data_IF_702128500855
#
_entry.id   IF_702128500855
#
_cell.length_a   1.000
_cell.length_b   1.000
_cell.length_c   1.000
_cell.angle_alpha   90.00
_cell.angle_beta   90.00
_cell.angle_gamma   90.00
#
_symmetry.space_group_name_H-M   'P 1'
#
loop_
_entity.id
_entity.type
_entity.pdbx_description
1 polymer ?
#
# COMPACT_ATOMS: atom_id res chain seq x y z
N UNK A 1 71.95 -31.25 13.53
CA UNK A 1 71.04 -30.35 13.46
C UNK A 1 69.62 -30.48 13.23
N UNK A 2 68.63 -29.98 14.58
CA UNK A 2 67.31 -30.19 14.31
C UNK A 2 67.15 -29.31 13.81
N UNK A 3 65.74 -29.21 12.52
CA UNK A 3 64.86 -28.27 12.33
C UNK A 3 63.98 -27.97 12.81
N UNK A 4 63.43 -26.85 13.33
CA UNK A 4 62.31 -26.73 13.67
C UNK A 4 61.36 -26.44 12.73
N UNK A 5 60.12 -26.93 12.74
CA UNK A 5 59.11 -26.99 11.50
C UNK A 5 58.25 -25.91 12.10
N UNK A 6 57.70 -24.79 12.25
CA UNK A 6 56.72 -24.27 13.07
C UNK A 6 55.19 -24.41 12.09
N UNK A 7 54.24 -24.71 12.67
CA UNK A 7 53.00 -24.76 11.91
C UNK A 7 52.27 -23.88 12.84
N UNK A 8 51.99 -22.83 11.73
CA UNK A 8 51.00 -22.02 12.22
C UNK A 8 49.83 -22.39 11.24
N UNK A 9 49.16 -22.29 12.99
CA UNK A 9 47.74 -22.73 13.23
C UNK A 9 47.01 -21.17 12.29
N UNK A 10 46.16 -21.06 10.90
CA UNK A 10 45.33 -20.34 10.60
C UNK A 10 44.24 -20.40 11.36
N UNK A 11 44.04 -19.74 12.26
CA UNK A 11 42.39 -19.51 12.72
C UNK A 11 41.24 -18.83 12.06
N UNK A 12 40.94 -19.84 10.82
CA UNK A 12 39.79 -19.26 10.45
C UNK A 12 38.48 -18.76 11.21
N UNK A 13 38.53 -17.27 11.23
CA UNK A 13 37.41 -16.78 12.35
C UNK A 13 35.84 -17.08 11.28
N UNK A 14 35.49 -18.06 11.31
CA UNK A 14 34.05 -17.98 10.87
C UNK A 14 33.06 -17.00 10.94
N UNK A 15 32.97 -15.77 10.86
CA UNK A 15 31.61 -14.74 11.23
C UNK A 15 30.73 -15.38 10.33
N UNK A 16 29.70 -16.51 11.35
CA UNK A 16 28.71 -16.92 11.14
C UNK A 16 27.40 -15.35 11.17
N UNK A 17 27.04 -15.22 10.02
CA UNK A 17 26.16 -13.95 9.94
C UNK A 17 25.00 -15.04 10.03
N UNK A 18 24.68 -14.68 11.43
CA UNK A 18 23.04 -14.75 12.23
C UNK A 18 22.25 -14.26 11.30
N UNK A 19 22.01 -14.40 9.79
CA UNK A 19 20.87 -14.20 8.99
C UNK A 19 19.08 -14.25 10.32
N UNK A 20 18.78 -12.91 11.00
CA UNK A 20 17.60 -12.99 11.40
C UNK A 20 16.70 -13.65 10.30
N UNK A 21 16.06 -14.98 11.28
CA UNK A 21 15.57 -15.97 10.65
C UNK A 21 13.65 -15.11 10.93
N UNK A 22 12.72 -14.92 9.32
CA UNK A 22 11.91 -14.55 9.35
C UNK A 22 10.84 -14.78 10.80
N UNK A 23 10.17 -14.01 10.93
CA UNK A 23 9.26 -14.22 11.99
C UNK A 23 8.24 -15.35 11.60
N UNK A 24 8.05 -16.17 12.48
CA UNK A 24 7.49 -17.41 12.58
C UNK A 24 5.54 -17.17 12.53
N UNK A 25 5.51 -16.30 13.19
CA UNK A 25 3.63 -16.18 13.17
C UNK A 25 3.74 -14.68 13.59
N UNK A 26 2.28 -14.24 13.78
CA UNK A 26 1.99 -12.88 13.76
C UNK A 26 2.32 -12.13 14.82
N UNK A 27 2.85 -13.21 16.27
CA UNK A 27 2.72 -12.47 17.49
C UNK A 27 4.32 -12.10 17.85
N UNK A 28 5.21 -13.26 17.21
CA UNK A 28 6.55 -12.23 16.49
C UNK A 28 6.70 -11.48 15.36
N UNK A 29 6.13 -11.36 14.61
CA UNK A 29 5.94 -10.14 13.52
C UNK A 29 5.23 -8.92 14.18
N UNK A 30 4.97 -8.70 15.17
CA UNK A 30 4.19 -7.86 15.56
C UNK A 30 5.33 -7.28 16.54
N UNK A 31 6.02 -7.73 17.02
CA UNK A 31 7.13 -7.60 18.32
C UNK A 31 8.23 -7.13 17.55
N UNK A 32 8.92 -7.90 16.57
CA UNK A 32 9.43 -6.68 15.54
C UNK A 32 9.78 -5.73 14.75
N UNK A 33 8.02 -5.37 14.48
CA UNK A 33 7.54 -4.47 13.88
C UNK A 33 7.62 -3.16 14.84
N UNK A 34 7.01 -3.53 16.58
CA UNK A 34 6.84 -2.40 17.25
C UNK A 34 8.49 -2.21 17.41
N UNK A 35 9.39 -2.97 18.15
CA UNK A 35 10.61 -2.56 18.33
C UNK A 35 11.51 -2.29 17.45
N UNK A 36 11.69 -2.75 16.17
CA UNK A 36 12.43 -2.32 15.25
C UNK A 36 12.45 -1.38 13.82
N UNK A 37 11.26 -1.80 13.49
CA UNK A 37 10.05 -1.13 12.71
C UNK A 37 9.65 0.27 13.13
N UNK A 38 9.16 0.10 13.57
CA UNK A 38 7.47 1.25 14.05
C UNK A 38 8.35 2.09 15.31
N UNK A 39 9.26 1.81 15.83
CA UNK A 39 9.75 2.03 17.08
C UNK A 39 9.34 4.08 17.59
N UNK A 40 9.88 4.41 16.12
CA UNK A 40 9.57 6.15 16.36
C UNK A 40 8.55 6.79 15.45
N UNK A 41 7.57 5.87 15.07
CA UNK A 41 7.05 6.24 14.17
C UNK A 41 5.39 6.77 14.91
N UNK A 42 5.59 6.62 16.37
CA UNK A 42 3.60 6.50 16.72
C UNK A 42 3.78 8.09 17.13
N UNK A 43 4.58 9.07 16.55
CA UNK A 43 4.12 10.35 16.49
C UNK A 43 4.22 10.98 15.16
N UNK A 44 4.32 10.24 13.80
CA UNK A 44 3.90 10.39 12.39
C UNK A 44 2.64 10.51 12.32
N UNK A 45 1.85 9.37 13.36
CA UNK A 45 0.41 8.95 12.83
C UNK A 45 0.52 7.56 12.20
N UNK A 46 -1.16 7.13 12.20
CA UNK A 46 -1.38 5.74 11.54
C UNK A 46 -1.10 5.55 10.21
N UNK A 47 -1.39 4.75 9.69
CA UNK A 47 -1.62 4.91 7.59
C UNK A 47 -2.62 5.36 7.46
N UNK A 48 -3.92 5.82 8.24
CA UNK A 48 -5.36 5.64 8.04
C UNK A 48 -5.86 7.07 7.97
N UNK A 49 -6.05 7.64 9.30
CA UNK A 49 -6.41 8.98 9.70
C UNK A 49 -4.54 9.62 10.32
N UNK A 50 -3.26 8.97 10.26
CA UNK A 50 -2.47 10.00 10.86
C UNK A 50 -2.42 10.17 12.39
N UNK A 51 -3.13 9.33 12.81
CA UNK A 51 -3.60 9.48 14.29
C UNK A 51 -2.07 9.22 15.34
N UNK A 52 -2.04 9.96 16.29
CA UNK A 52 -1.12 9.67 17.06
C UNK A 52 -1.07 8.23 17.82
N UNK A 53 0.20 7.74 18.68
CA UNK A 53 -0.33 7.06 19.76
C UNK A 53 1.00 6.97 20.78
N UNK A 54 0.84 6.09 21.90
CA UNK A 54 1.86 5.84 22.98
C UNK A 54 1.97 4.43 22.52
N UNK A 55 3.11 4.11 22.85
CA UNK A 55 3.42 2.80 23.05
C UNK A 55 2.76 1.90 24.21
N UNK A 56 2.15 0.92 23.88
CA UNK A 56 2.06 -0.27 24.88
C UNK A 56 2.42 -1.77 25.08
N UNK A 57 3.04 -1.99 26.27
CA UNK A 57 3.38 -3.24 26.11
C UNK A 57 4.25 -3.67 24.91
N UNK A 58 4.13 -4.78 25.04
CA UNK A 58 4.74 -5.46 23.81
C UNK A 58 4.99 -5.17 22.48
N UNK A 59 3.42 -4.93 22.09
CA UNK A 59 3.37 -4.58 20.71
C UNK A 59 1.96 -4.07 20.34
N UNK A 60 1.37 -3.33 21.48
CA UNK A 60 0.22 -2.46 21.11
C UNK A 60 0.26 -0.79 21.43
N UNK A 61 -0.62 0.08 21.15
CA UNK A 61 -0.65 1.49 21.33
C UNK A 61 -1.85 1.75 21.79
N UNK A 62 -1.81 2.81 22.79
CA UNK A 62 -3.37 3.63 23.44
C UNK A 62 -3.19 5.21 22.34
N UNK A 63 -4.35 5.14 22.04
CA UNK A 63 -4.68 6.62 21.44
C UNK A 63 -5.40 6.86 22.49
N UNK A 64 -5.36 8.50 22.98
CA UNK A 64 -6.38 9.54 23.84
C UNK A 64 -7.41 10.03 22.78
N UNK A 65 -8.04 10.32 23.56
CA UNK A 65 -9.12 11.29 23.22
C UNK A 65 -8.59 12.51 22.58
N UNK A 66 -7.73 13.33 22.74
CA UNK A 66 -6.85 14.51 22.22
C UNK A 66 -6.07 13.83 20.93
N UNK A 67 -5.68 12.83 21.08
CA UNK A 67 -4.99 12.04 19.89
C UNK A 67 -5.89 12.17 18.46
N UNK A 68 -7.29 11.29 18.94
CA UNK A 68 -8.37 11.08 18.01
C UNK A 68 -8.76 12.23 17.64
N UNK A 69 -8.71 13.36 18.61
CA UNK A 69 -9.39 14.54 17.81
C UNK A 69 -8.23 15.30 17.31
N UNK A 70 -7.04 15.25 17.06
CA UNK A 70 -6.34 15.79 16.29
C UNK A 70 -6.09 15.40 15.20
N UNK A 71 -6.15 13.99 15.17
CA UNK A 71 -6.32 13.45 13.73
C UNK A 71 -7.63 13.16 13.41
N UNK A 72 -8.85 14.06 13.77
CA UNK A 72 -9.91 13.97 12.80
C UNK A 72 -10.87 13.42 12.67
N UNK A 73 -10.71 11.87 13.97
CA UNK A 73 -11.77 10.65 14.15
C UNK A 73 -12.74 11.59 15.03
N UNK A 74 -14.22 11.64 14.52
CA UNK A 74 -14.90 11.74 14.94
C UNK A 74 -15.53 11.26 16.76
N UNK A 75 -16.03 11.75 17.59
CA UNK A 75 -16.64 11.11 18.88
C UNK A 75 -17.51 10.50 18.57
N UNK A 76 -18.39 10.17 17.45
CA UNK A 76 -19.16 9.30 18.02
C UNK A 76 -18.37 7.80 17.57
N UNK A 77 -17.21 8.09 17.33
CA UNK A 77 -16.29 6.53 17.07
C UNK A 77 -15.77 6.14 18.10
N UNK A 78 -16.21 6.09 19.32
CA UNK A 78 -15.42 5.73 20.80
C UNK A 78 -15.47 4.55 21.09
N UNK A 79 -15.55 3.45 20.31
CA UNK A 79 -15.83 2.29 20.75
C UNK A 79 -14.38 2.29 21.76
N UNK A 80 -14.15 0.88 22.53
CA UNK A 80 -13.03 0.61 23.06
C UNK A 80 -11.72 0.19 22.31
N UNK A 81 -12.05 0.04 21.12
CA UNK A 81 -11.13 -0.40 20.08
C UNK A 81 -10.69 1.05 19.21
N UNK A 82 -11.83 2.25 19.36
CA UNK A 82 -10.63 3.12 18.81
C UNK A 82 -9.46 3.84 19.54
N UNK A 83 -9.28 3.39 21.07
CA UNK A 83 -8.74 3.79 22.11
C UNK A 83 -7.27 3.17 22.10
N UNK A 84 -6.87 2.37 21.18
CA UNK A 84 -5.50 1.58 20.59
C UNK A 84 -5.44 1.24 19.50
N UNK A 85 -4.04 0.99 19.29
CA UNK A 85 -3.50 0.73 17.35
C UNK A 85 -3.89 -0.89 17.90
N UNK A 86 -4.38 -0.90 16.09
CA UNK A 86 -4.05 -2.75 16.17
C UNK A 86 -3.45 -3.21 14.52
N UNK A 87 -2.47 -4.12 14.61
CA UNK A 87 -1.87 -4.42 13.56
C UNK A 87 -2.76 -4.70 12.37
N UNK A 88 -2.81 -4.49 11.53
CA UNK A 88 -3.80 -4.29 10.34
C UNK A 88 -2.91 -5.36 8.74
N UNK A 89 -3.93 -6.21 8.88
CA UNK A 89 -3.57 -6.73 7.82
C UNK A 89 -3.88 -6.43 6.51
N UNK A 90 -2.59 -5.29 5.89
CA UNK A 90 -3.30 -5.07 4.45
C UNK A 90 -4.07 -5.56 3.55
N UNK A 91 -3.42 -6.90 3.11
CA UNK A 91 -4.07 -7.69 2.84
C UNK A 91 -4.73 -8.49 3.75
N UNK A 92 -5.92 -8.57 3.35
CA UNK A 92 -6.54 -9.22 4.89
C UNK A 92 -6.59 -10.68 5.08
N UNK A 93 -5.94 -11.26 6.41
CA UNK A 93 -5.86 -12.48 6.39
C UNK A 93 -7.05 -13.38 6.54
N UNK A 94 -8.00 -13.44 6.66
CA UNK A 94 -8.90 -14.19 6.46
C UNK A 94 -9.20 -14.12 4.81
N UNK A 95 -9.11 -13.05 4.11
CA UNK A 95 -8.97 -13.41 2.35
C UNK A 95 -7.93 -14.24 1.78
N UNK A 96 -6.96 -14.21 2.69
CA UNK A 96 -5.23 -14.94 2.23
C UNK A 96 -5.67 -16.84 2.75
N UNK A 97 -6.32 -16.25 4.20
CA UNK A 97 -6.73 -17.66 4.79
C UNK A 97 -7.47 -18.97 3.52
N UNK A 98 -7.76 -18.32 2.69
CA UNK A 98 -9.15 -19.05 1.81
C UNK A 98 -8.49 -19.85 0.67
N UNK A 99 -7.02 -19.50 0.56
CA UNK A 99 -5.94 -20.33 -0.18
C UNK A 99 -5.44 -21.30 0.61
N UNK A 100 -5.86 -21.40 1.98
CA UNK A 100 -5.35 -22.47 2.39
C UNK A 100 -6.42 -23.75 2.86
N UNK A 101 -6.41 -24.95 2.94
CA UNK A 101 -6.60 -25.88 3.24
C UNK A 101 -7.51 -26.10 4.66
N UNK A 102 -6.32 -25.56 5.29
CA UNK A 102 -6.73 -25.53 6.74
C UNK A 102 -7.81 -24.55 7.05
N UNK A 103 -8.39 -23.89 6.30
CA UNK A 103 -9.27 -22.95 6.74
C UNK A 103 -10.55 -23.73 5.84
N UNK A 104 -10.51 -24.19 5.75
CA UNK A 104 -11.93 -25.40 5.08
C UNK A 104 -12.42 -25.97 5.73
N UNK A 105 -11.66 -26.47 7.28
CA UNK A 105 -11.10 -27.72 8.12
C UNK A 105 -11.68 -26.66 9.80
N UNK A 106 -11.44 -25.76 9.58
CA UNK A 106 -11.59 -25.15 11.20
C UNK A 106 -11.46 -23.13 10.79
N UNK A 107 -11.26 -22.79 9.67
CA UNK A 107 -10.95 -21.64 9.40
C UNK A 107 -9.45 -20.71 9.91
N UNK A 108 -9.35 -19.62 10.70
CA UNK A 108 -7.96 -19.15 10.62
C UNK A 108 -7.32 -19.39 11.85
N UNK A 109 -8.24 -20.25 12.74
CA UNK A 109 -7.15 -20.30 14.25
C UNK A 109 -7.08 -21.75 14.52
N UNK A 110 -7.49 -22.70 12.88
CA UNK A 110 -7.13 -23.66 12.69
C UNK A 110 -5.69 -23.69 11.91
N UNK A 111 -6.28 -22.79 10.88
CA UNK A 111 -4.76 -22.88 10.28
C UNK A 111 -3.63 -22.17 11.21
N UNK A 112 -3.84 -21.31 12.00
CA UNK A 112 -2.48 -21.07 13.14
C UNK A 112 -1.89 -22.03 13.63
N UNK A 113 -2.90 -23.21 14.32
CA UNK A 113 -2.60 -24.13 15.01
C UNK A 113 -1.95 -25.36 14.09
N UNK A 114 -1.87 -25.27 12.77
CA UNK A 114 -1.83 -26.68 12.20
C UNK A 114 -0.77 -26.23 10.88
N UNK A 115 -1.15 -25.16 10.35
CA UNK A 115 0.19 -24.87 8.91
C UNK A 115 1.01 -23.61 8.55
N UNK A 116 2.31 -24.32 9.21
CA UNK A 116 3.47 -23.51 9.68
C UNK A 116 3.23 -22.29 8.25
N UNK A 117 3.22 -22.40 6.89
CA UNK A 117 3.05 -21.74 5.55
C UNK A 117 2.34 -20.73 5.73
N UNK A 118 1.02 -21.02 6.51
CA UNK A 118 -0.03 -19.86 6.89
C UNK A 118 0.34 -18.94 7.50
N UNK A 119 1.30 -19.74 8.81
CA UNK A 119 1.91 -18.89 9.72
C UNK A 119 2.56 -17.72 9.37
N UNK A 120 3.53 -18.41 8.39
CA UNK A 120 4.58 -17.43 7.96
C UNK A 120 4.02 -16.34 6.75
N UNK A 121 3.34 -16.83 6.14
CA UNK A 121 2.49 -15.83 5.40
C UNK A 121 1.70 -14.58 6.42
N UNK A 122 0.82 -15.14 7.62
CA UNK A 122 0.35 -14.01 8.42
C UNK A 122 1.36 -13.43 9.07
N UNK A 123 2.20 -14.00 9.29
CA UNK A 123 3.32 -13.12 9.95
C UNK A 123 4.18 -11.98 8.66
N UNK A 124 4.08 -11.84 7.49
CA UNK A 124 4.98 -11.25 6.45
C UNK A 124 4.53 -9.68 7.69
N UNK A 125 5.73 -9.28 7.56
CA UNK A 125 5.80 -7.43 8.22
C UNK A 125 5.74 -6.41 6.91
N UNK A 126 5.78 -6.77 5.59
CA UNK A 126 5.06 -5.90 4.73
C UNK A 126 3.96 -5.91 4.44
N UNK A 127 2.75 -6.77 4.79
CA UNK A 127 1.85 -6.58 5.55
C UNK A 127 1.22 -6.24 6.09
N UNK A 128 1.89 -5.63 7.10
CA UNK A 128 1.28 -5.34 8.64
C UNK A 128 1.83 -3.94 9.11
N UNK A 129 0.75 -3.12 9.33
CA UNK A 129 0.69 -1.78 9.58
C UNK A 129 0.19 -0.90 10.87
N UNK A 130 0.09 -0.44 12.17
CA UNK A 130 -0.14 0.10 12.68
C UNK A 130 -1.74 0.74 12.35
N UNK A 131 -2.71 0.92 12.79
CA UNK A 131 -3.66 1.37 12.63
C UNK A 131 -5.09 1.95 14.22
N UNK A 132 -5.65 2.63 13.81
CA UNK A 132 -6.56 2.95 14.90
C UNK A 132 -7.41 1.69 14.85
N UNK A 133 -7.75 0.93 16.13
CA UNK A 133 -8.37 -0.15 15.90
C UNK A 133 -9.72 -0.48 15.35
N UNK A 134 -10.78 0.50 15.72
CA UNK A 134 -12.08 0.91 14.93
C UNK A 134 -12.08 0.83 13.97
N UNK A 135 -11.05 1.50 13.02
CA UNK A 135 -11.22 1.54 12.03
C UNK A 135 -10.62 0.31 10.85
N UNK A 136 -9.49 -0.24 11.69
CA UNK A 136 -9.45 -1.94 11.41
C UNK A 136 -11.28 -2.61 11.16
N UNK A 137 -11.66 -2.70 12.41
CA UNK A 137 -12.82 -3.51 12.86
C UNK A 137 -13.55 -2.89 11.53
N UNK A 138 -13.74 -2.02 11.28
CA UNK A 138 -15.04 -1.46 10.05
C UNK A 138 -14.05 -2.02 8.52
N UNK A 139 -13.09 -1.57 8.50
CA UNK A 139 -12.31 -1.89 7.25
C UNK A 139 -12.60 -3.99 7.48
N UNK A 140 -12.85 -4.07 8.19
CA UNK A 140 -12.68 -6.19 8.28
C UNK A 140 -11.93 -6.43 7.02
N UNK A 141 -12.41 -7.31 6.00
CA UNK A 141 -12.12 -8.17 4.76
C UNK A 141 -11.98 -6.95 3.47
N UNK A 142 -12.98 -6.50 3.82
CA UNK A 142 -13.42 -5.63 2.34
C UNK A 142 -12.57 -5.20 1.33
N UNK A 143 -12.77 -5.16 0.16
CA UNK A 143 -11.68 -5.17 -0.77
C UNK A 143 -11.75 -3.62 -0.90
N UNK A 144 -10.18 -2.91 -1.37
CA UNK A 144 -10.14 -1.97 -1.48
C UNK A 144 -10.61 -1.07 -2.79
N UNK A 145 -10.92 0.00 -3.11
CA UNK A 145 -11.92 0.68 -3.81
C UNK A 145 -11.92 2.07 -3.36
N UNK A 146 -12.51 2.82 -4.88
CA UNK A 146 -13.21 3.94 -4.32
C UNK A 146 -14.51 4.07 -4.02
N UNK A 147 -15.30 4.58 -3.63
CA UNK A 147 -16.70 5.08 -2.77
C UNK A 147 -17.56 6.26 -3.41
N UNK A 148 -17.73 6.49 -4.92
CA UNK A 148 -17.99 8.10 -5.02
C UNK A 148 -19.21 8.25 -4.25
N UNK A 149 -19.05 9.67 -3.62
CA UNK A 149 -20.96 10.71 -3.00
C UNK A 149 -20.96 10.06 -1.58
N UNK A 150 -19.84 9.41 -0.79
CA UNK A 150 -20.55 8.79 0.48
C UNK A 150 -20.32 9.77 1.51
N UNK A 151 -20.67 9.88 2.53
CA UNK A 151 -20.99 10.82 3.69
C UNK A 151 -19.39 10.12 4.77
N UNK A 152 -19.33 11.56 4.75
CA UNK A 152 -17.64 11.51 5.99
C UNK A 152 -17.96 10.63 7.17
N UNK A 153 -18.06 9.28 7.59
CA UNK A 153 -18.50 8.88 8.59
C UNK A 153 -17.34 9.17 9.65
N UNK A 154 -16.57 9.51 9.58
CA UNK A 154 -15.43 9.08 10.42
C UNK A 154 -14.78 10.69 10.45
N UNK A 155 -15.16 11.72 10.83
CA UNK A 155 -15.03 13.21 10.38
C UNK A 155 -14.38 13.79 9.58
N UNK A 156 -12.47 13.77 9.89
CA UNK A 156 -12.36 14.40 8.91
C UNK A 156 -11.02 13.95 8.67
N UNK A 157 -11.36 11.97 8.95
CA UNK A 157 -10.25 11.15 8.52
C UNK A 157 -11.19 10.63 7.60
N UNK A 158 -10.24 10.87 6.09
CA UNK A 158 -11.04 10.54 4.64
C UNK A 158 -10.67 9.19 4.64
N UNK A 159 -11.38 8.31 5.50
CA UNK A 159 -11.47 6.81 5.63
C UNK A 159 -12.96 6.19 4.96
N UNK A 160 -13.40 5.55 4.11
CA UNK A 160 -14.61 5.96 3.76
C UNK A 160 -15.12 3.83 3.70
N UNK A 161 -16.22 3.70 3.71
CA UNK A 161 -16.65 2.58 3.75
C UNK A 161 -17.78 2.12 3.23
N UNK A 162 -18.06 1.19 1.92
CA UNK A 162 -19.51 1.06 1.62
C UNK A 162 -19.74 -0.10 2.34
N UNK A 163 -20.32 -0.81 3.08
CA UNK A 163 -20.83 -1.89 3.74
C UNK A 163 -21.70 -2.87 2.88
N UNK A 164 -22.76 -2.47 2.23
CA UNK A 164 -23.04 -3.52 0.99
C UNK A 164 -21.91 -4.01 0.14
N UNK A 165 -21.85 -3.27 -0.44
CA UNK A 165 -20.80 -3.31 -1.58
C UNK A 165 -19.47 -4.12 -0.85
N UNK A 166 -19.05 -3.82 0.47
CA UNK A 166 -17.53 -4.31 0.93
C UNK A 166 -16.90 -3.71 0.22
N UNK A 167 -16.70 -2.93 0.34
CA UNK A 167 -15.53 -1.57 -0.45
C UNK A 167 -15.32 -0.71 1.01
N UNK A 168 -13.68 -0.70 1.03
CA UNK A 168 -13.27 0.35 1.83
C UNK A 168 -12.36 1.31 1.21
N UNK A 169 -12.50 2.65 0.55
CA UNK A 169 -11.71 3.52 0.08
C UNK A 169 -10.88 4.01 1.58
N UNK A 170 -9.34 4.30 1.10
CA UNK A 170 -8.13 4.80 2.12
C UNK A 170 -8.49 6.07 1.32
N UNK A 171 -7.63 6.83 2.67
CA UNK A 171 -7.31 8.08 2.77
C UNK A 171 -6.50 8.00 0.95
N UNK A 172 -6.17 9.75 0.22
CA UNK A 172 -5.34 9.33 -0.78
C UNK A 172 -3.86 9.16 -0.97
N UNK A 173 -3.48 9.81 0.80
CA UNK A 173 -2.05 9.56 0.82
C UNK A 173 -1.53 7.90 1.30
N UNK A 174 -2.48 7.10 1.42
CA UNK A 174 -2.51 5.60 1.77
C UNK A 174 -2.37 4.86 0.59
N UNK A 175 -3.11 5.41 -0.25
CA UNK A 175 -3.07 4.14 -1.62
C UNK A 175 -2.25 3.91 -1.90
N UNK A 176 -0.74 4.56 -2.45
CA UNK A 176 0.17 3.93 -2.53
C UNK A 176 0.99 2.51 -2.08
N UNK A 177 0.99 3.49 -1.11
CA UNK A 177 1.37 2.29 0.02
C UNK A 177 0.55 0.76 0.09
N UNK A 178 -0.26 1.13 0.13
CA UNK A 178 -1.91 0.28 -0.14
C UNK A 178 -1.77 -0.68 -1.17
N UNK A 179 -1.50 -0.25 -2.06
CA UNK A 179 -1.45 -1.00 -3.35
C UNK A 179 0.44 -1.44 -3.48
N UNK A 180 0.87 -0.82 -3.27
CA UNK A 180 2.82 -1.78 -3.38
C UNK A 180 2.43 -3.01 -2.63
N UNK A 181 1.69 -3.10 -0.97
CA UNK A 181 1.60 -4.06 -0.19
C UNK A 181 0.55 -5.07 -0.88
N UNK A 182 -0.72 -4.38 -1.96
CA UNK A 182 -1.18 -5.89 -2.13
C UNK A 182 -0.96 -6.62 -3.33
N UNK A 183 -0.14 -5.79 -3.97
CA UNK A 183 0.49 -6.05 -5.29
C UNK A 183 1.82 -7.38 -4.96
N UNK A 184 2.46 -6.72 -4.06
CA UNK A 184 3.90 -7.61 -3.33
C UNK A 184 3.15 -8.62 -2.71
N UNK A 185 1.91 -9.19 -1.96
CA UNK A 185 1.44 -10.14 -1.28
C UNK A 185 0.93 -10.73 -1.98
N UNK A 186 0.06 -10.80 -3.21
CA UNK A 186 -0.37 -11.48 -4.42
C UNK A 186 0.85 -11.72 -5.11
N UNK A 187 2.04 -11.61 -5.51
CA UNK A 187 2.74 -12.03 -6.05
C UNK A 187 3.33 -12.91 -5.47
N UNK A 188 3.82 -12.79 -4.12
CA UNK A 188 4.85 -13.27 -3.31
C UNK A 188 4.15 -14.56 -2.82
N UNK A 189 2.81 -14.43 -2.93
CA UNK A 189 1.66 -16.00 -2.42
C UNK A 189 1.28 -16.43 -2.81
N UNK A 190 1.60 -16.11 -4.64
CA UNK A 190 0.31 -16.52 -5.66
C UNK A 190 -1.00 -16.34 -5.69
N UNK A 191 -1.23 -15.65 -4.95
CA UNK A 191 -3.17 -15.22 -4.63
C UNK A 191 -3.39 -13.93 -5.97
N UNK A 192 -4.44 -15.29 -6.69
CA UNK A 192 -5.07 -14.33 -7.47
C UNK A 192 -5.75 -12.82 -7.20
N UNK A 193 -5.74 -12.15 -7.68
CA UNK A 193 -6.57 -10.96 -7.61
C UNK A 193 -7.40 -10.38 -8.65
N UNK A 194 -8.17 -10.02 -8.67
CA UNK A 194 -9.32 -9.98 -10.13
C UNK A 194 -8.57 -8.97 -10.76
N UNK A 195 -8.61 -8.56 -11.97
CA UNK A 195 -8.35 -7.93 -13.17
C UNK A 195 -8.75 -6.16 -12.34
N UNK A 196 -9.57 -6.14 -12.05
CA UNK A 196 -10.23 -4.90 -11.87
C UNK A 196 -9.19 -4.39 -10.46
N UNK A 197 -9.13 -5.29 -9.39
CA UNK A 197 -8.36 -4.83 -8.06
C UNK A 197 -6.99 -4.64 -8.89
N UNK A 198 -6.49 -5.56 -9.67
CA UNK A 198 -4.54 -5.15 -9.67
C UNK A 198 -4.72 -4.60 -10.85
N UNK A 199 -5.69 -3.67 -11.63
CA UNK A 199 -5.84 -2.44 -12.24
C UNK A 199 -5.57 -1.19 -11.33
N UNK A 200 -6.51 -1.59 -9.88
CA UNK A 200 -6.17 -0.24 -8.97
C UNK A 200 -5.41 -0.01 -8.83
N UNK A 201 -4.78 -1.18 -8.09
CA UNK A 201 -3.35 -0.96 -7.32
C UNK A 201 -2.22 -0.78 -8.24
N UNK A 202 -2.01 -1.05 -10.03
CA UNK A 202 -1.40 -0.55 -10.87
C UNK A 202 -1.45 0.60 -10.59
N UNK A 203 -2.72 1.26 -11.19
CA UNK A 203 -3.33 2.72 -11.43
C UNK A 203 -2.41 3.03 -9.64
N UNK A 204 -2.74 3.11 -8.68
CA UNK A 204 -2.51 3.74 -7.48
C UNK A 204 -1.38 3.51 -7.72
N UNK A 205 -0.20 2.63 -7.32
CA UNK A 205 1.15 2.55 -7.51
C UNK A 205 1.91 3.43 -8.52
N UNK A 206 1.54 3.93 -9.51
CA UNK A 206 1.73 4.39 -10.55
C UNK A 206 1.89 6.15 -10.30
N UNK A 207 0.83 6.59 -9.58
CA UNK A 207 -0.02 7.72 -9.35
C UNK A 207 0.93 8.31 -8.11
N UNK A 208 0.93 7.51 -7.18
CA UNK A 208 1.40 7.57 -5.45
C UNK A 208 2.88 7.44 -5.15
N UNK A 209 3.85 8.01 -5.00
CA UNK A 209 5.17 8.14 -5.14
C UNK A 209 5.59 7.20 -3.61
N UNK A 210 6.92 6.86 -3.73
CA UNK A 210 7.23 6.15 -2.37
C UNK A 210 7.55 7.29 -1.51
N UNK A 211 7.20 7.43 -0.13
CA UNK A 211 7.54 8.19 0.91
C UNK A 211 8.64 7.44 1.23
N UNK A 212 9.77 8.70 1.71
CA UNK A 212 10.97 8.65 2.53
C UNK A 212 10.77 7.19 3.59
N UNK A 213 9.34 7.61 4.40
CA UNK A 213 9.26 6.66 5.20
C UNK A 213 8.73 5.09 4.71
N UNK A 214 7.98 5.20 3.59
CA UNK A 214 8.24 3.96 2.96
C UNK A 214 9.20 3.35 2.52
N UNK A 215 9.83 3.85 2.07
CA UNK A 215 11.20 2.81 1.76
C UNK A 215 12.16 2.88 2.98
N UNK A 216 12.04 3.95 4.21
CA UNK A 216 12.62 2.92 5.36
C UNK A 216 11.87 2.20 5.86
N UNK A 217 10.71 2.09 6.56
CA UNK A 217 10.13 1.12 6.43
C UNK A 217 10.62 -0.46 5.63
N UNK A 218 10.20 -0.08 4.46
CA UNK A 218 11.12 -1.11 3.72
C UNK A 218 12.14 -2.29 4.15
N UNK A 219 13.09 -1.39 4.27
CA UNK A 219 14.46 -1.36 4.56
C UNK A 219 14.69 -2.06 5.92
N UNK A 220 14.09 -1.60 7.14
CA UNK A 220 14.13 -2.18 8.32
C UNK A 220 12.98 -3.47 8.31
N UNK A 221 11.83 -3.61 7.62
CA UNK A 221 11.92 -5.31 7.26
C UNK A 221 12.37 -6.19 7.12
N UNK A 222 13.00 -5.61 5.85
CA UNK A 222 13.78 -6.86 5.02
C UNK A 222 15.33 -7.00 5.93
N UNK A 223 15.68 -6.37 6.50
CA UNK A 223 16.47 -6.66 7.62
C UNK A 223 16.03 -7.81 8.90
N UNK A 224 15.00 -7.81 8.98
CA UNK A 224 14.61 -8.93 9.91
C UNK A 224 13.19 -9.86 8.91
N UNK A 225 13.09 -9.38 7.76
CA UNK A 225 12.58 -10.54 7.46
C UNK A 225 13.12 -11.55 6.00
N UNK A 226 14.18 -10.88 5.94
CA UNK A 226 14.91 -11.57 4.80
C UNK A 226 15.13 -10.94 3.03
N UNK A 227 14.09 -10.08 2.92
CA UNK A 227 13.81 -9.74 1.70
C UNK A 227 12.72 -8.54 1.59
N UNK A 228 13.18 -7.75 0.61
CA UNK A 228 12.51 -6.23 0.48
C UNK A 228 11.08 -6.61 -0.59
N UNK A 229 10.30 -5.13 -0.12
CA UNK A 229 8.92 -5.83 -1.27
C UNK A 229 9.26 -4.95 -2.87
N UNK A 230 9.48 -5.59 -3.94
CA UNK A 230 10.44 -5.04 -5.11
C UNK A 230 9.55 -3.98 -5.29
N UNK A 231 8.61 -3.47 -5.19
CA UNK A 231 7.32 -2.54 -5.68
C UNK A 231 7.80 -1.68 -5.33
N UNK A 232 7.84 -2.06 -3.74
CA UNK A 232 9.06 -0.03 -3.07
C UNK A 232 10.06 0.37 -3.86
N UNK A 233 11.11 -0.93 -3.94
CA UNK A 233 11.99 -0.51 -4.21
C UNK A 233 12.56 -0.14 -6.03
N UNK A 234 11.26 -0.55 -6.86
CA UNK A 234 11.21 -0.51 -8.41
C UNK A 234 10.85 0.73 -8.53
N UNK A 235 9.63 1.26 -7.62
CA UNK A 235 8.68 2.65 -7.83
C UNK A 235 9.73 3.53 -7.34
N UNK A 236 10.53 3.50 -5.96
CA UNK A 236 11.64 4.60 -5.78
C UNK A 236 12.72 4.59 -6.79
N UNK A 237 13.03 3.72 -7.79
CA UNK A 237 14.06 3.96 -8.64
C UNK A 237 13.25 5.09 -10.13
N UNK A 238 12.14 4.63 -10.20
CA UNK A 238 11.65 5.46 -11.15
C UNK A 238 10.80 6.97 -10.59
N UNK A 239 11.23 7.50 -8.80
CA UNK A 239 10.85 8.68 -8.71
C UNK A 239 12.36 9.43 -8.49
N UNK A 240 13.45 8.45 -9.18
CA UNK A 240 14.68 8.91 -8.52
C UNK A 240 15.25 9.71 -10.02
N UNK A 241 14.53 8.98 -10.82
CA UNK A 241 15.04 9.83 -12.56
C UNK A 241 14.34 10.86 -12.64
N UNK A 242 14.98 12.27 -12.46
CA UNK A 242 14.47 13.41 -13.06
C UNK A 242 14.54 12.89 -14.50
N UNK A 243 13.43 13.50 -14.75
CA UNK A 243 13.46 13.45 -16.44
C UNK A 243 15.32 14.83 -16.89
N UNK A 244 15.49 13.83 -17.16
CA UNK A 244 17.15 14.45 -17.97
C UNK A 244 16.71 15.24 -18.88
N UNK A 245 16.76 16.78 -18.80
CA UNK A 245 16.63 18.03 -19.50
C UNK A 245 18.00 17.88 -20.63
N UNK A 246 18.76 16.62 -21.04
CA UNK A 246 19.27 16.86 -22.35
C UNK A 246 17.96 17.09 -23.51
N UNK A 247 17.71 17.97 -23.54
CA UNK A 247 17.16 18.34 -25.09
C UNK A 247 17.88 18.57 -25.23
N UNK A 248 19.25 18.21 -26.93
CA UNK A 248 20.38 19.28 -27.37
C UNK A 248 20.10 20.42 -27.53
N UNK A 249 20.50 21.56 -27.13
CA UNK A 249 20.65 22.73 -27.93
C UNK A 249 20.59 22.69 -29.08
N UNK A 250 20.15 22.61 -30.24
CA UNK A 250 20.22 22.95 -31.62
C UNK A 250 20.42 24.37 -31.75
N UNK A 251 21.39 25.45 -32.12
CA UNK A 251 21.57 26.84 -32.37
C UNK A 251 20.84 26.99 -33.24
N UNK A 252 20.17 28.28 -33.50
CA UNK A 252 19.75 28.33 -35.21
C UNK A 252 18.67 28.14 -35.72
N UNK A 253 17.29 28.53 -35.81
CA UNK A 253 16.77 29.11 -36.46
C UNK A 253 15.32 29.74 -36.59
N UNK A 254 15.47 31.23 -36.91
CA UNK A 254 14.92 32.02 -36.90
C UNK A 254 13.54 31.59 -36.80
N UNK A 255 12.75 32.97 -36.27
CA UNK A 255 11.10 33.64 -35.33
C UNK A 255 10.85 33.55 -36.67
N UNK A 256 9.24 32.45 -36.34
CA UNK A 256 8.09 32.66 -37.52
C UNK A 256 6.72 31.92 -36.53
N UNK A 257 6.64 33.63 -36.11
CA UNK A 257 5.05 33.43 -35.57
C UNK A 257 3.67 33.00 -36.31
N UNK A 258 3.67 32.12 -35.34
CA UNK A 258 2.57 31.59 -35.86
C UNK A 258 1.42 31.10 -35.09
N UNK A 259 0.30 31.72 -34.78
CA UNK A 259 -1.23 31.33 -33.79
C UNK A 259 -0.71 29.96 -33.19
N UNK A 260 -1.78 30.39 -31.43
CA UNK A 260 -1.81 29.32 -31.18
C UNK A 260 -2.61 28.19 -31.56
N UNK A 261 -2.53 27.01 -31.94
CA UNK A 261 -3.63 25.86 -31.91
C UNK A 261 -4.55 25.93 -30.86
N UNK A 262 -5.98 26.60 -31.13
CA UNK A 262 -6.65 26.33 -30.43
C UNK A 262 -7.72 24.76 -31.31
N UNK A 263 -7.44 23.78 -29.98
CA UNK A 263 -8.76 22.30 -29.71
C UNK A 263 -7.92 21.97 -28.77
N UNK A 264 -7.91 21.49 -28.06
CA UNK A 264 -7.79 21.25 -26.63
C UNK A 264 -9.08 19.96 -26.95
N UNK A 265 -8.82 18.66 -27.50
CA UNK A 265 -9.77 17.64 -27.93
C UNK A 265 -10.25 17.25 -26.64
N UNK A 266 -10.95 17.15 -25.92
CA UNK A 266 -12.27 16.76 -24.75
C UNK A 266 -11.67 15.29 -24.73
N UNK A 267 -11.66 14.96 -23.78
CA UNK A 267 -11.93 13.64 -23.74
C UNK A 267 -13.14 12.68 -23.15
N UNK A 268 -13.87 11.66 -23.81
CA UNK A 268 -14.88 11.65 -22.61
C UNK A 268 -15.18 10.22 -21.92
N UNK A 269 -15.20 10.21 -20.57
CA UNK A 269 -14.74 8.80 -20.18
C UNK A 269 -16.66 8.19 -19.55
N UNK A 270 -16.76 7.60 -19.93
CA UNK A 270 -18.24 6.69 -19.61
C UNK A 270 -18.16 5.90 -18.18
N UNK A 271 -18.72 6.51 -17.29
CA UNK A 271 -18.86 6.24 -15.67
C UNK A 271 -18.94 4.85 -15.57
N UNK A 272 -20.42 4.01 -16.65
CA UNK A 272 -20.63 2.93 -16.21
C UNK A 272 -19.81 1.77 -16.82
N UNK A 273 -18.92 1.75 -17.92
CA UNK A 273 -17.68 0.96 -18.40
C UNK A 273 -16.17 1.17 -18.22
N UNK A 274 -15.78 2.58 -17.73
CA UNK A 274 -14.78 3.04 -17.43
C UNK A 274 -13.69 2.96 -18.34
N UNK A 275 -14.19 3.30 -19.57
CA UNK A 275 -13.75 3.62 -20.79
C UNK A 275 -14.25 4.83 -20.80
N UNK A 276 -12.49 5.76 -21.53
CA UNK A 276 -12.46 6.65 -22.56
C UNK A 276 -12.38 6.73 -23.46
N UNK A 277 -12.80 7.73 -24.42
CA UNK A 277 -13.34 7.97 -25.86
C UNK A 277 -12.37 9.23 -26.45
N UNK A 278 -11.46 8.98 -27.26
CA UNK A 278 -11.19 10.60 -28.04
C UNK A 278 -12.00 10.94 -29.00
N UNK A 279 -12.33 12.35 -28.89
CA UNK A 279 -12.74 12.68 -30.17
C UNK A 279 -12.45 12.59 -31.51
N UNK A 280 -11.00 12.36 -31.90
CA UNK A 280 -10.66 11.78 -32.91
C UNK A 280 -10.60 10.23 -32.76
N UNK A 281 -11.83 9.47 -34.03
CA UNK A 281 -11.40 8.20 -34.12
C UNK A 281 -11.91 7.11 -33.40
N UNK A 282 -12.62 8.04 -32.65
CA UNK A 282 -13.40 7.00 -31.40
C UNK A 282 -14.96 6.81 -32.09
N UNK A 283 -15.41 5.71 -32.10
CA UNK A 283 -17.00 5.42 -32.94
C UNK A 283 -17.86 6.13 -31.42
N UNK A 284 -17.40 5.55 -30.78
CA UNK A 284 -18.75 5.53 -29.21
C UNK A 284 -18.48 6.89 -28.62
N UNK A 285 -17.45 7.35 -28.61
CA UNK A 285 -17.50 9.16 -28.48
C UNK A 285 -17.88 10.15 -28.25
N UNK A 286 -19.50 10.35 -29.77
CA UNK A 286 -20.93 10.79 -29.56
C UNK A 286 -22.25 9.59 -28.85
N UNK A 287 -21.66 8.08 -28.70
CA UNK A 287 -22.65 7.67 -27.53
C UNK A 287 -22.99 7.09 -26.66
N UNK A 288 -22.55 7.97 -25.92
CA UNK A 288 -21.93 7.37 -24.42
C UNK A 288 -23.30 8.96 -23.74
N UNK A 289 -24.56 8.00 -23.00
CA UNK A 289 -25.18 8.49 -22.32
C UNK A 289 -24.49 9.93 -21.94
N UNK A 290 -25.76 10.87 -21.91
CA UNK A 290 -25.46 12.24 -21.50
C UNK A 290 -24.93 12.35 -19.74
N UNK A 291 -25.96 10.83 -19.24
CA UNK A 291 -25.53 10.38 -17.55
C UNK A 291 -24.75 10.10 -16.99
N UNK A 292 -23.87 9.73 -18.07
CA UNK A 292 -22.47 8.71 -17.57
C UNK A 292 -21.56 9.00 -18.25
N UNK A 293 -21.11 10.29 -18.94
CA UNK A 293 -20.44 11.36 -19.60
C UNK A 293 -19.43 11.92 -18.18
N UNK A 294 -18.14 11.72 -18.28
CA UNK A 294 -17.53 12.74 -17.57
C UNK A 294 -16.55 13.02 -18.79
N UNK A 295 -16.24 14.11 -18.31
CA UNK A 295 -15.54 14.95 -19.72
C UNK A 295 -13.80 15.25 -18.85
N UNK A 296 -13.27 15.30 -19.82
CA UNK A 296 -11.63 15.41 -19.09
C UNK A 296 -10.49 16.38 -20.35
N UNK A 297 -10.14 17.24 -19.90
CA UNK A 297 -9.27 18.04 -20.65
C UNK A 297 -7.77 17.19 -21.77
N UNK A 298 -7.96 15.91 -21.05
CA UNK A 298 -6.39 15.63 -22.29
C UNK A 298 -6.94 13.88 -21.71
N UNK A 299 -6.20 13.23 -22.73
CA UNK A 299 -5.96 11.46 -22.00
C UNK A 299 -5.81 11.30 -20.77
N UNK A 300 -4.07 11.87 -20.42
CA UNK A 300 -3.42 11.52 -19.48
C UNK A 300 -5.00 12.04 -17.83
N UNK A 301 -5.60 13.27 -17.49
CA UNK A 301 -6.64 13.40 -17.02
C UNK A 301 -6.95 12.08 -16.58
N UNK A 302 -8.14 11.59 -17.69
CA UNK A 302 -8.87 10.50 -17.77
C UNK A 302 -8.82 9.09 -17.23
N UNK A 303 -6.97 8.86 -17.95
CA UNK A 303 -6.14 7.72 -17.43
C UNK A 303 -5.92 7.85 -15.79
N UNK A 304 -5.86 8.75 -14.90
CA UNK A 304 -5.51 9.27 -13.72
C UNK A 304 -6.68 9.40 -13.00
N UNK A 305 -8.41 9.70 -13.31
CA UNK A 305 -9.12 9.32 -13.34
C UNK A 305 -9.77 7.65 -12.88
N UNK A 306 -8.67 7.16 -13.90
CA UNK A 306 -9.18 5.41 -13.75
C UNK A 306 -9.51 4.72 -14.49
N UNK A 307 -10.05 6.08 -15.88
CA UNK A 307 -10.35 5.29 -17.06
C UNK A 307 -9.63 4.35 -17.94
N UNK A 308 -9.68 3.78 -18.70
CA UNK A 308 -9.23 2.72 -19.76
C UNK A 308 -9.61 2.97 -21.35
N UNK A 309 -8.85 3.22 -21.92
CA UNK A 309 -8.80 3.57 -23.68
C UNK A 309 -9.71 1.96 -24.33
#
# INVERSE_FOLDING_TARGET
MFKCISFAILLAVFVHNLANAAPANFDQAKTLLRQHVYFDQNTQGDLYCGCQWNWRGRSGGSISGQQAAACGLDQSYRSTRAQRTEWEHVFAASNAANHFQCSREGGRDHCQKTDPTFNAMEADMHNLTPVVGSLNAVRSNYKWGLIPGEAREFGRCDFEVDRAQRVAEPPESARGMIARIKLYFADRYNIRLSSQQRQLFQSWNAIHPVTDWELERDRRIAKYQGWHNPYVLERARLGTVSPSNNVPQSTDVQAHQTAPPTDTEVVRGNRRSGVYHLASGCPSYHSISNANIVEFDNESNAIEAGFRK
#
